data_IF_563861400068
#
_entry.id   IF_563861400068
#
_cell.length_a   1.000
_cell.length_b   1.000
_cell.length_c   1.000
_cell.angle_alpha   90.00
_cell.angle_beta   90.00
_cell.angle_gamma   90.00
#
_symmetry.space_group_name_H-M   'P 1'
#
loop_
_entity.id
_entity.type
_entity.pdbx_description
1 polymer ?
#
# COMPACT_ATOMS: atom_id res chain seq x y z
N UNK A 1 1.92 21.28 -23.39
CA UNK A 1 1.62 20.20 -23.60
C UNK A 1 1.48 20.15 -23.52
N UNK A 2 2.32 19.71 -23.15
CA UNK A 2 2.11 18.55 -22.69
C UNK A 2 1.98 18.04 -22.42
N UNK A 3 1.38 17.92 -22.43
CA UNK A 3 1.73 16.87 -22.30
C UNK A 3 1.87 16.03 -22.25
N UNK A 4 2.21 16.62 -21.69
CA UNK A 4 2.54 15.17 -21.96
C UNK A 4 2.06 13.97 -22.28
N UNK A 5 2.12 13.76 -22.29
CA UNK A 5 1.49 12.54 -22.22
C UNK A 5 1.84 11.79 -21.57
N UNK A 6 1.69 12.10 -21.30
CA UNK A 6 1.53 10.78 -20.62
C UNK A 6 2.57 9.37 -20.64
N UNK A 7 2.93 9.02 -19.86
CA UNK A 7 3.57 7.47 -19.72
C UNK A 7 2.30 6.34 -19.93
N UNK A 8 2.15 6.03 -21.06
CA UNK A 8 1.19 5.00 -20.80
C UNK A 8 1.03 3.98 -19.97
N UNK A 9 2.43 3.50 -20.09
CA UNK A 9 2.48 2.39 -19.13
C UNK A 9 3.02 2.30 -17.72
N UNK A 10 2.93 3.29 -17.86
CA UNK A 10 2.60 3.36 -15.67
C UNK A 10 1.29 4.17 -15.29
N UNK A 11 0.58 3.25 -14.83
CA UNK A 11 -0.89 3.67 -14.71
C UNK A 11 -1.01 4.11 -13.20
N UNK A 12 -0.02 3.39 -12.51
CA UNK A 12 -0.06 4.02 -10.78
C UNK A 12 1.15 4.81 -10.94
N UNK A 13 0.61 6.25 -10.58
CA UNK A 13 1.48 7.34 -10.07
C UNK A 13 0.61 7.99 -9.19
N UNK A 14 1.55 9.02 -8.42
CA UNK A 14 1.07 9.72 -7.63
C UNK A 14 -0.21 10.80 -8.10
N UNK A 15 -0.76 11.24 -7.29
CA UNK A 15 -1.85 11.81 -7.95
C UNK A 15 -2.21 13.55 -6.71
N UNK A 16 -3.32 14.14 -7.27
CA UNK A 16 -2.88 15.11 -6.42
C UNK A 16 -4.19 15.06 -5.68
N UNK A 17 -5.33 13.85 -5.73
CA UNK A 17 -6.60 13.34 -5.23
C UNK A 17 -6.21 13.27 -4.03
N UNK A 18 -7.07 13.95 -3.42
CA UNK A 18 -6.96 13.95 -1.63
C UNK A 18 -7.86 12.50 -0.99
N UNK A 19 -6.54 11.83 -0.09
CA UNK A 19 -6.92 11.19 0.42
C UNK A 19 -7.88 10.65 0.76
N UNK A 20 -8.22 11.79 2.09
CA UNK A 20 -9.66 11.95 2.85
C UNK A 20 -10.64 12.20 2.39
N UNK A 21 -10.61 12.85 0.84
CA UNK A 21 -11.57 13.23 -0.03
C UNK A 21 -11.98 11.69 -0.79
N UNK A 22 -11.16 10.48 -1.20
CA UNK A 22 -11.05 9.54 -1.23
C UNK A 22 -11.64 8.38 -0.39
N UNK A 23 -11.37 8.54 0.88
CA UNK A 23 -11.68 8.02 2.28
C UNK A 23 -13.24 8.02 2.05
N UNK A 24 -13.59 9.39 2.40
CA UNK A 24 -14.92 9.94 2.51
C UNK A 24 -15.87 9.28 1.42
N UNK A 25 -15.38 8.54 0.17
CA UNK A 25 -16.55 8.84 -0.75
C UNK A 25 -16.69 6.99 -0.42
N UNK A 26 -16.57 6.24 0.39
CA UNK A 26 -16.47 4.90 0.83
C UNK A 26 -17.78 4.29 1.19
N UNK A 27 -18.52 3.64 0.13
CA UNK A 27 -19.85 3.97 0.85
C UNK A 27 -20.13 3.10 2.38
N UNK A 28 -19.17 1.98 2.23
CA UNK A 28 -19.09 1.18 3.83
C UNK A 28 -18.30 2.26 4.72
N UNK A 29 -19.57 2.01 5.90
CA UNK A 29 -18.73 2.83 6.74
C UNK A 29 -18.25 2.57 7.61
N UNK A 30 -17.86 0.86 7.57
CA UNK A 30 -16.84 0.33 8.29
C UNK A 30 -15.54 -0.09 7.44
N UNK A 31 -15.53 0.19 6.39
CA UNK A 31 -14.28 0.01 5.39
C UNK A 31 -13.79 1.71 5.85
N UNK A 32 -14.47 2.66 5.73
CA UNK A 32 -14.09 3.56 5.71
C UNK A 32 -13.49 3.72 7.17
N UNK A 33 -13.82 3.79 8.38
CA UNK A 33 -13.50 3.12 9.45
C UNK A 33 -12.34 2.74 9.15
N UNK A 34 -11.84 1.54 8.80
CA UNK A 34 -10.63 0.80 8.26
C UNK A 34 -9.98 1.26 7.79
N UNK A 35 -9.72 2.49 6.54
CA UNK A 35 -8.95 2.90 5.80
C UNK A 35 -8.53 4.09 6.89
N UNK A 36 -9.50 4.38 7.31
CA UNK A 36 -8.62 6.20 8.49
C UNK A 36 -8.01 5.43 9.13
N UNK A 37 -7.69 4.03 10.27
CA UNK A 37 -6.64 3.48 10.76
C UNK A 37 -5.54 3.10 9.99
N UNK A 38 -6.06 2.41 8.77
CA UNK A 38 -4.69 1.92 7.78
C UNK A 38 -4.13 3.08 7.72
N UNK A 39 -4.45 4.00 7.57
CA UNK A 39 -3.74 5.37 7.09
C UNK A 39 -2.75 5.30 8.30
N UNK A 40 -3.42 5.86 9.20
CA UNK A 40 -2.65 6.11 10.74
C UNK A 40 -1.37 5.07 10.92
N UNK A 41 -1.74 3.49 10.75
CA UNK A 41 -0.88 2.50 11.16
C UNK A 41 -0.04 2.70 10.10
N UNK A 42 -0.20 2.47 8.54
CA UNK A 42 1.26 2.72 7.92
C UNK A 42 1.95 4.18 7.62
N UNK A 43 1.17 5.08 8.36
CA UNK A 43 2.58 6.03 8.05
C UNK A 43 2.97 6.22 9.95
N UNK A 44 2.63 5.30 10.74
CA UNK A 44 3.73 5.51 11.75
C UNK A 44 4.40 4.41 11.20
N UNK A 45 4.27 3.18 10.64
CA UNK A 45 5.39 2.25 10.13
C UNK A 45 6.16 2.82 9.24
N UNK A 46 6.15 3.74 8.48
CA UNK A 46 7.24 4.13 7.37
C UNK A 46 7.56 5.37 7.54
N UNK A 47 6.97 6.13 8.12
CA UNK A 47 7.20 7.86 8.69
C UNK A 47 6.78 8.62 7.07
N UNK A 48 6.33 8.33 6.36
CA UNK A 48 5.68 8.70 5.01
C UNK A 48 4.36 9.22 5.63
N UNK A 49 3.99 9.84 4.69
CA UNK A 49 2.69 10.61 4.69
C UNK A 49 1.51 10.09 3.59
N UNK A 50 0.62 9.58 3.31
CA UNK A 50 -0.64 9.29 2.58
C UNK A 50 -0.45 9.35 1.42
N UNK A 51 -0.50 9.32 0.42
CA UNK A 51 -0.84 10.33 -1.22
C UNK A 51 -1.59 9.23 -1.87
N UNK A 52 -2.46 9.49 -3.12
CA UNK A 52 -3.01 8.63 -3.56
C UNK A 52 -2.32 8.66 -4.58
N UNK A 53 -1.85 7.37 -5.36
CA UNK A 53 -2.00 6.41 -6.49
C UNK A 53 -2.75 5.59 -7.23
N UNK A 54 -3.18 6.78 -8.38
CA UNK A 54 -4.15 6.26 -9.01
C UNK A 54 -5.52 6.66 -8.81
N UNK A 55 -6.70 6.24 -8.79
CA UNK A 55 -7.70 6.22 -8.77
C UNK A 55 -8.29 5.78 -7.45
N UNK A 56 -7.62 4.40 -6.92
CA UNK A 56 -8.02 3.68 -5.56
C UNK A 56 -7.34 3.32 -4.91
N UNK A 57 -5.43 3.55 -4.45
CA UNK A 57 -4.63 3.09 -3.88
C UNK A 57 -4.34 3.98 -3.26
N UNK A 58 -4.15 3.97 -1.75
CA UNK A 58 -3.63 5.20 -0.80
C UNK A 58 -2.28 4.07 -0.60
N UNK A 59 -1.09 5.42 -1.07
CA UNK A 59 0.61 4.90 -0.88
C UNK A 59 0.79 5.31 0.16
N UNK A 60 2.57 5.47 0.38
CA UNK A 60 2.88 5.62 1.67
C UNK A 60 4.57 5.56 0.98
N UNK A 61 5.61 6.50 1.21
CA UNK A 61 6.81 6.61 0.13
C UNK A 61 6.88 6.03 -1.22
N UNK A 62 7.80 5.87 -1.49
CA UNK A 62 7.96 5.37 -3.06
C UNK A 62 9.23 5.03 -3.23
N UNK A 63 9.54 4.13 -4.02
CA UNK A 63 10.88 3.95 -5.03
C UNK A 63 11.05 3.72 -5.91
N UNK A 64 12.00 3.71 -6.65
CA UNK A 64 11.84 4.00 -8.38
C UNK A 64 12.98 2.37 -8.58
N UNK A 65 12.07 2.06 -9.37
CA UNK A 65 12.39 0.87 -9.69
C UNK A 65 13.07 0.71 -11.56
N UNK A 66 14.23 0.11 -12.29
CA UNK A 66 14.48 0.31 -13.33
C UNK A 66 14.53 -1.28 -13.40
N UNK A 67 13.79 -1.73 -14.87
CA UNK A 67 14.30 -3.16 -15.14
C UNK A 67 15.57 -3.06 -16.46
N UNK A 68 16.05 -4.60 -16.43
CA UNK A 68 17.32 -4.36 -17.95
C UNK A 68 16.40 -4.11 -19.29
N UNK A 69 15.49 -4.33 -19.25
CA UNK A 69 14.93 -3.83 -20.71
C UNK A 69 14.28 -2.31 -20.83
N UNK A 70 14.82 -1.43 -19.85
CA UNK A 70 14.76 0.04 -19.54
C UNK A 70 13.76 0.55 -19.23
N UNK A 71 12.77 -0.19 -19.20
CA UNK A 71 11.29 0.13 -18.47
C UNK A 71 11.60 0.38 -16.75
N UNK A 72 11.34 1.57 -16.31
CA UNK A 72 11.44 2.19 -14.96
C UNK A 72 10.26 3.32 -14.48
N UNK A 73 10.02 3.63 -13.81
CA UNK A 73 9.28 4.00 -12.93
C UNK A 73 9.07 3.84 -11.33
N UNK A 74 8.21 5.01 -10.69
CA UNK A 74 8.29 5.15 -9.17
C UNK A 74 7.07 3.73 -8.52
N UNK A 75 6.97 3.48 -7.77
CA UNK A 75 5.94 2.69 -6.89
C UNK A 75 5.96 3.24 -5.45
N UNK A 76 4.30 2.88 -4.40
CA UNK A 76 4.57 3.26 -3.46
C UNK A 76 5.54 1.99 -2.55
N UNK A 77 6.03 2.14 -1.07
CA UNK A 77 6.72 1.21 -0.51
C UNK A 77 5.87 0.47 -0.07
N UNK A 78 5.11 1.03 0.26
CA UNK A 78 3.94 -0.23 0.43
C UNK A 78 2.51 0.46 0.72
N UNK A 79 1.04 -0.31 0.35
CA UNK A 79 0.18 1.02 -0.22
C UNK A 79 -0.99 -0.17 0.34
N UNK A 80 -2.66 0.39 0.12
CA UNK A 80 -3.69 -0.30 0.17
C UNK A 80 -4.41 0.34 -0.76
N UNK A 81 -5.49 -0.61 -1.23
CA UNK A 81 -7.08 -0.15 -1.45
C UNK A 81 -7.79 -0.79 -0.99
N UNK A 82 -8.79 -0.23 -0.71
CA UNK A 82 -10.33 -0.64 -0.10
C UNK A 82 -10.86 -0.91 -1.76
N UNK A 83 -11.43 -2.00 -1.59
CA UNK A 83 -12.54 -2.63 -2.67
C UNK A 83 -13.36 -2.94 -2.17
N UNK A 84 -14.14 -3.19 -2.89
CA UNK A 84 -15.73 -3.72 -2.80
C UNK A 84 -15.79 -4.74 -1.51
N UNK A 85 -14.98 -5.91 -2.02
CA UNK A 85 -14.82 -7.70 -1.51
C UNK A 85 -14.21 -7.49 -0.39
N UNK A 86 -12.75 -6.61 -0.38
CA UNK A 86 -11.87 -6.49 0.71
C UNK A 86 -10.97 -5.69 0.44
N UNK A 87 -9.77 -4.87 1.88
CA UNK A 87 -9.29 -4.09 1.51
C UNK A 87 -7.58 -4.97 0.76
N UNK A 88 -7.12 -4.24 -0.04
CA UNK A 88 -5.74 -5.58 -0.46
C UNK A 88 -4.78 -4.35 -0.36
N UNK A 89 -3.73 -4.74 0.41
CA UNK A 89 -2.69 -4.51 1.06
C UNK A 89 -1.24 -4.89 0.46
N UNK A 90 -0.61 -4.24 -0.35
CA UNK A 90 0.57 -4.32 -1.51
C UNK A 90 2.00 -4.07 -0.47
N UNK A 91 2.63 -4.82 -0.96
CA UNK A 91 4.37 -5.16 -0.59
C UNK A 91 4.33 -5.66 0.72
N UNK A 92 3.26 -6.80 1.49
CA UNK A 92 3.45 -6.84 2.77
C UNK A 92 4.29 -8.20 2.95
N UNK A 93 3.99 -8.75 1.68
CA UNK A 93 4.86 -9.94 1.68
C UNK A 93 5.95 -10.13 0.69
N UNK A 94 6.57 -11.41 1.18
CA UNK A 94 7.76 -12.13 0.28
C UNK A 94 9.36 -11.69 0.60
N UNK A 95 9.38 -10.44 1.08
CA UNK A 95 10.55 -10.22 2.01
C UNK A 95 10.97 -11.07 3.08
N UNK A 96 12.47 -11.00 3.52
CA UNK A 96 12.91 -11.74 4.70
C UNK A 96 12.20 -11.10 6.31
N UNK A 97 11.60 -12.38 6.91
CA UNK A 97 11.19 -12.23 8.00
C UNK A 97 10.00 -12.32 8.39
N UNK A 98 9.17 -11.96 6.73
CA UNK A 98 7.84 -11.64 6.72
C UNK A 98 7.01 -13.05 7.47
N UNK A 99 7.64 -14.13 7.04
CA UNK A 99 6.80 -15.26 7.38
C UNK A 99 6.40 -15.65 8.89
N UNK A 100 7.15 -15.42 9.94
CA UNK A 100 6.79 -15.10 11.25
C UNK A 100 5.66 -14.16 11.66
N UNK A 101 5.76 -12.91 10.94
CA UNK A 101 5.07 -12.11 11.00
C UNK A 101 3.56 -12.61 10.81
N UNK A 102 3.42 -13.07 9.45
CA UNK A 102 2.23 -13.52 8.56
C UNK A 102 1.09 -14.53 9.20
N UNK A 103 2.16 -15.32 10.12
CA UNK A 103 1.43 -16.50 10.95
C UNK A 103 0.90 -15.73 12.23
N UNK A 104 1.03 -15.02 13.06
CA UNK A 104 0.16 -14.02 13.71
C UNK A 104 -0.48 -12.90 13.55
N UNK A 105 -0.61 -13.13 12.24
CA UNK A 105 -1.65 -11.90 11.82
C UNK A 105 -2.77 -11.73 12.00
N UNK A 106 -3.47 -12.93 11.36
CA UNK A 106 -4.96 -13.37 11.56
C UNK A 106 -5.10 -13.54 10.26
N UNK A 107 -6.61 -13.64 10.54
CA UNK A 107 -7.45 -13.62 9.04
C UNK A 107 -7.27 -13.03 8.20
N UNK A 108 -6.36 -13.43 6.80
CA UNK A 108 -6.42 -13.10 5.72
C UNK A 108 -6.09 -13.93 4.28
N UNK A 109 -6.09 -13.51 3.13
CA UNK A 109 -5.70 -14.62 2.00
C UNK A 109 -4.79 -13.53 1.30
N UNK A 110 -4.10 -14.38 0.77
CA UNK A 110 -3.16 -13.72 -0.10
C UNK A 110 -3.03 -13.77 -2.30
N UNK A 111 -2.30 -12.93 -2.19
CA UNK A 111 -2.01 -12.83 -4.04
C UNK A 111 -0.71 -12.92 -4.59
N UNK A 112 -0.57 -12.65 -5.80
CA UNK A 112 1.11 -12.37 -5.51
C UNK A 112 1.80 -11.54 -5.09
N UNK A 113 1.21 -10.36 -4.67
CA UNK A 113 2.01 -9.33 -4.07
C UNK A 113 1.30 -8.70 -3.49
N UNK A 114 0.34 -9.19 -2.90
CA UNK A 114 -0.82 -8.43 -1.60
C UNK A 114 -1.43 -10.01 -0.98
N UNK A 115 -1.87 -8.85 -0.15
CA UNK A 115 -2.58 -9.55 1.29
C UNK A 115 -4.03 -9.07 0.99
N UNK A 116 -4.87 -10.10 1.26
CA UNK A 116 -6.33 -9.41 1.34
C UNK A 116 -7.11 -9.55 3.08
N UNK A 117 -7.73 -8.30 3.59
CA UNK A 117 -8.46 -8.04 4.80
C UNK A 117 -9.69 -7.87 4.52
N UNK A 118 -10.98 -8.55 4.84
CA UNK A 118 -12.32 -8.32 4.71
C UNK A 118 -12.41 -6.99 5.95
N UNK A 119 -12.01 -7.51 7.04
CA UNK A 119 -11.60 -6.04 8.24
C UNK A 119 -10.96 -6.02 9.13
N UNK A 120 -10.24 -4.81 9.35
CA UNK A 120 -9.50 -4.86 9.81
C UNK A 120 -9.41 -5.24 11.59
N UNK A 121 -10.02 -5.54 12.14
CA UNK A 121 -10.08 -6.44 13.13
C UNK A 121 -9.86 -7.97 13.00
N UNK A 122 -10.00 -8.28 11.83
CA UNK A 122 -9.60 -9.92 11.52
C UNK A 122 -7.81 -9.84 11.84
N UNK A 123 -6.98 -8.82 11.75
CA UNK A 123 -5.93 -9.12 12.21
C UNK A 123 -5.36 -8.10 13.50
N UNK A 124 -3.90 -8.37 13.78
CA UNK A 124 -3.74 -8.25 15.00
C UNK A 124 -2.91 -6.79 14.30
N UNK A 125 -3.22 -5.43 14.60
CA UNK A 125 -2.47 -3.97 14.74
C UNK A 125 -1.36 -4.33 15.01
N UNK A 126 -0.85 -4.83 16.16
CA UNK A 126 0.87 -4.56 16.47
C UNK A 126 1.47 -5.40 15.38
N UNK A 127 0.96 -6.95 15.27
CA UNK A 127 1.40 -7.41 14.05
C UNK A 127 1.31 -6.82 12.57
N UNK A 128 0.69 -6.16 12.10
CA UNK A 128 0.35 -5.83 11.22
C UNK A 128 0.95 -4.30 10.82
N UNK A 129 1.39 -3.16 12.57
CA UNK A 129 2.14 -2.61 12.37
C UNK A 129 4.01 -2.78 12.21
N UNK A 130 4.05 -3.81 12.69
CA UNK A 130 5.57 -4.41 12.39
C UNK A 130 5.82 -5.03 11.13
N UNK A 131 4.89 -5.65 10.32
CA UNK A 131 5.00 -6.12 9.37
C UNK A 131 4.89 -4.88 8.40
N UNK A 132 4.43 -3.88 8.19
CA UNK A 132 4.15 -2.94 7.69
C UNK A 132 5.54 -2.20 7.64
N UNK A 133 6.47 -2.06 8.72
CA UNK A 133 7.72 -1.35 8.97
C UNK A 133 8.75 -2.00 8.47
N UNK A 134 8.65 -3.79 8.26
CA UNK A 134 9.40 -4.18 7.98
C UNK A 134 9.18 -4.43 6.26
N UNK A 135 8.32 -4.40 5.70
CA UNK A 135 8.35 -4.60 4.20
C UNK A 135 8.16 -3.32 3.59
N UNK A 136 8.12 -2.24 4.39
CA UNK A 136 8.97 -0.64 3.57
C UNK A 136 10.40 -0.85 3.71
N UNK A 137 10.94 -1.35 5.04
CA UNK A 137 11.84 -0.76 5.32
C UNK A 137 12.94 -2.01 4.20
N UNK A 138 12.47 -3.31 3.95
CA UNK A 138 13.15 -4.06 2.62
C UNK A 138 12.70 -3.51 1.62
N UNK A 139 11.91 -2.97 1.37
CA UNK A 139 11.80 -1.83 -0.30
C UNK A 139 12.28 -1.15 -0.01
N UNK A 140 13.03 -0.06 0.69
CA UNK A 140 14.44 0.84 0.62
C UNK A 140 15.84 -0.11 0.40
N UNK A 141 15.55 -0.93 1.29
CA UNK A 141 16.80 -1.77 0.95
C UNK A 141 17.04 -2.14 -0.21
N UNK A 142 15.81 -2.65 -1.16
CA UNK A 142 16.25 -3.41 -2.30
C UNK A 142 15.99 -2.18 -3.00
N UNK A 143 15.52 -0.84 -3.08
CA UNK A 143 15.62 0.05 -4.15
C UNK A 143 16.35 1.53 -3.38
N UNK A 144 17.53 1.36 -2.72
CA UNK A 144 18.20 2.46 -2.31
C UNK A 144 18.04 3.42 -3.40
N UNK A 145 18.20 5.10 -2.88
CA UNK A 145 18.24 6.12 -3.65
C UNK A 145 20.06 6.17 -4.14
#
# INVERSE_FOLDING_TARGET
MRRARSMPDNKTKPTEQSVNAFINQLPDPLQRADAQALVKLFQSATGEKPKMWGPSIIGFGAYHYKYESGREGDMPLIAFSPRKAATVLYNLTGFPGADPLLAKLGKYTTGKACLNIKKLTDVDPTVLQELSAKAAAAMRARHPK
#
